data_IF_799361693833
#
_entry.id   IF_799361693833
#
_cell.length_a   1.000
_cell.length_b   1.000
_cell.length_c   1.000
_cell.angle_alpha   90.00
_cell.angle_beta   90.00
_cell.angle_gamma   90.00
#
_symmetry.space_group_name_H-M   'P 1'
#
loop_
_entity.id
_entity.type
_entity.pdbx_description
1 polymer ?
#
# COMPACT_ATOMS: atom_id res chain seq x y z
N UNK A 1 25.77 -8.73 -11.44
CA UNK A 1 25.74 -8.39 -9.80
C UNK A 1 27.03 -8.83 -9.24
N UNK A 2 27.52 -7.87 -8.93
CA UNK A 2 28.91 -7.52 -8.83
C UNK A 2 29.20 -6.79 -7.75
N UNK A 3 27.71 -6.07 -6.97
CA UNK A 3 28.27 -5.42 -5.44
C UNK A 3 26.69 -5.57 -4.98
N UNK A 4 26.71 -5.12 -3.86
CA UNK A 4 25.02 -5.27 -3.18
C UNK A 4 24.42 -4.60 -3.16
N UNK A 5 24.89 -3.38 -4.42
CA UNK A 5 23.74 -2.39 -4.92
C UNK A 5 23.06 -3.00 -6.09
N UNK A 6 23.82 -3.63 -6.98
CA UNK A 6 23.55 -4.27 -7.95
C UNK A 6 21.48 -5.14 -7.73
N UNK A 7 22.45 -6.14 -6.45
CA UNK A 7 21.18 -7.36 -6.03
C UNK A 7 20.23 -6.79 -5.45
N UNK A 8 20.26 -5.40 -4.95
CA UNK A 8 19.31 -4.53 -4.06
C UNK A 8 18.34 -3.97 -5.25
N UNK A 9 19.14 -3.42 -6.66
CA UNK A 9 17.98 -2.76 -7.48
C UNK A 9 17.43 -4.06 -8.11
N UNK A 10 17.99 -4.69 -8.64
CA UNK A 10 17.31 -6.31 -9.25
C UNK A 10 15.99 -6.79 -8.11
N UNK A 11 16.38 -6.45 -6.69
CA UNK A 11 15.44 -7.03 -5.88
C UNK A 11 14.09 -5.94 -5.86
N UNK A 12 14.74 -4.80 -6.24
CA UNK A 12 13.63 -3.75 -6.09
C UNK A 12 12.65 -3.79 -7.50
N UNK A 13 13.56 -4.12 -8.37
CA UNK A 13 13.05 -3.90 -9.92
C UNK A 13 11.61 -4.65 -9.74
N UNK A 14 11.92 -6.06 -9.54
CA UNK A 14 11.02 -7.52 -9.60
C UNK A 14 10.14 -6.82 -8.36
N UNK A 15 10.19 -6.26 -7.45
CA UNK A 15 9.29 -6.75 -6.13
C UNK A 15 8.61 -5.06 -6.33
N UNK A 16 9.07 -4.50 -6.42
CA UNK A 16 8.13 -2.80 -7.03
C UNK A 16 6.80 -3.14 -8.10
N UNK A 17 6.77 -4.30 -9.04
CA UNK A 17 5.92 -4.52 -9.64
C UNK A 17 5.16 -5.13 -8.76
N UNK A 18 5.06 -6.07 -8.13
CA UNK A 18 4.43 -7.20 -7.27
C UNK A 18 3.62 -5.87 -6.02
N UNK A 19 4.41 -4.68 -5.43
CA UNK A 19 3.76 -3.67 -4.99
C UNK A 19 2.15 -2.69 -5.64
N UNK A 20 2.93 -2.96 -6.95
CA UNK A 20 2.27 -2.05 -7.93
C UNK A 20 0.63 -2.59 -7.89
N UNK A 21 0.83 -4.04 -8.15
CA UNK A 21 -0.64 -4.67 -8.58
C UNK A 21 -1.40 -5.15 -6.77
N UNK A 22 -0.45 -5.16 -5.93
CA UNK A 22 -1.02 -4.83 -4.24
C UNK A 22 -1.84 -3.73 -4.59
N UNK A 23 -1.31 -2.44 -4.20
CA UNK A 23 -1.67 -1.25 -4.35
C UNK A 23 -3.04 -1.18 -4.96
N UNK A 24 -3.05 -1.75 -6.61
CA UNK A 24 -4.20 -1.34 -6.86
C UNK A 24 -5.52 -2.23 -6.36
N UNK A 25 -4.78 -3.67 -6.58
CA UNK A 25 -6.18 -4.66 -5.32
C UNK A 25 -6.57 -4.18 -4.15
N UNK A 26 -5.83 -3.24 -2.97
CA UNK A 26 -5.87 -2.11 -2.32
C UNK A 26 -7.29 -1.30 -2.49
N UNK A 27 -6.66 -0.52 -3.58
CA UNK A 27 -7.35 0.58 -4.39
C UNK A 27 -8.90 -0.05 -4.33
N UNK A 28 -9.05 -1.31 -5.20
CA UNK A 28 -9.91 -2.03 -5.50
C UNK A 28 -11.15 -2.43 -3.88
N UNK A 29 -10.52 -2.79 -3.43
CA UNK A 29 -10.64 -3.14 -1.70
C UNK A 29 -11.12 -2.12 -1.29
N UNK A 30 -10.78 -1.03 -1.42
CA UNK A 30 -11.35 0.39 -0.88
C UNK A 30 -12.64 0.58 -1.22
N UNK A 31 -12.52 0.74 -2.64
CA UNK A 31 -13.81 1.65 -3.67
C UNK A 31 -14.84 0.13 -3.36
N UNK A 32 -15.06 -1.04 -3.33
CA UNK A 32 -15.82 -1.86 -3.50
C UNK A 32 -16.34 -1.73 -1.47
N UNK A 33 -15.37 -1.38 -0.38
CA UNK A 33 -15.74 -1.65 0.79
C UNK A 33 -17.21 -0.34 1.29
N UNK A 34 -18.04 -0.76 1.74
CA UNK A 34 -19.60 -0.35 1.57
C UNK A 34 -19.73 -0.77 3.11
N UNK A 35 -20.52 0.08 4.04
CA UNK A 35 -21.05 -0.22 6.03
C UNK A 35 -21.66 -1.36 5.42
N UNK A 36 -22.87 -1.06 4.23
CA UNK A 36 -24.09 -2.25 4.40
C UNK A 36 -24.86 -2.06 5.85
N UNK A 37 -24.96 -3.49 6.26
CA UNK A 37 -25.72 -3.75 7.65
C UNK A 37 -24.60 -3.27 8.28
N UNK A 38 -23.42 -3.60 8.43
CA UNK A 38 -22.29 -3.82 9.17
C UNK A 38 -22.43 -1.82 10.48
N UNK A 39 -22.12 -2.37 11.22
CA UNK A 39 -22.04 -1.46 12.33
C UNK A 39 -20.80 -0.35 12.03
N UNK A 40 -20.67 0.52 12.64
CA UNK A 40 -19.87 1.88 12.09
C UNK A 40 -18.55 1.71 12.59
N UNK A 41 -18.30 0.54 13.77
CA UNK A 41 -17.12 0.19 14.07
C UNK A 41 -16.33 -0.69 12.97
N UNK A 42 -17.01 -2.09 13.38
CA UNK A 42 -16.86 -2.80 12.24
C UNK A 42 -16.13 -2.21 11.33
N UNK A 43 -16.76 -1.27 9.78
CA UNK A 43 -16.12 -0.62 8.73
C UNK A 43 -15.71 0.18 8.60
N UNK A 44 -15.31 0.86 9.84
CA UNK A 44 -14.46 1.87 10.03
C UNK A 44 -12.94 0.59 10.36
N UNK A 45 -13.15 0.13 10.96
CA UNK A 45 -11.99 -0.90 11.08
C UNK A 45 -11.54 -1.83 9.91
N UNK A 46 -12.51 -1.72 9.08
CA UNK A 46 -12.11 -2.59 7.87
C UNK A 46 -11.42 -1.46 6.79
N UNK A 47 -11.87 -0.35 6.68
CA UNK A 47 -11.69 0.92 6.62
C UNK A 47 -10.02 1.06 6.91
N UNK A 48 -9.94 1.34 7.63
CA UNK A 48 -8.56 1.68 8.74
C UNK A 48 -7.31 0.69 8.39
N UNK A 49 -7.73 -0.93 7.95
CA UNK A 49 -6.57 -1.81 8.03
C UNK A 49 -6.13 -1.63 6.70
N UNK A 50 -6.63 -1.14 5.85
CA UNK A 50 -6.57 -1.06 3.83
C UNK A 50 -5.61 0.38 4.00
N UNK A 51 -5.94 1.23 4.85
CA UNK A 51 -5.41 2.42 5.07
C UNK A 51 -4.17 2.26 5.57
N UNK A 52 -3.76 1.60 6.73
CA UNK A 52 -2.27 1.11 7.14
C UNK A 52 -1.35 0.28 6.24
N UNK A 53 -2.50 -0.57 5.61
CA UNK A 53 -1.66 -1.08 4.71
C UNK A 53 -0.98 -0.60 3.19
N UNK A 54 -1.99 0.37 2.47
CA UNK A 54 -1.57 1.02 1.58
C UNK A 54 -0.29 2.38 2.11
N UNK A 55 -0.41 2.76 3.18
CA UNK A 55 0.82 3.78 3.61
C UNK A 55 2.06 3.09 3.81
N UNK A 56 2.11 1.87 3.59
CA UNK A 56 3.47 0.65 3.75
C UNK A 56 4.28 1.17 2.14
N UNK A 57 3.46 0.81 1.16
CA UNK A 57 3.65 1.25 -0.09
C UNK A 57 3.57 2.46 -0.59
N UNK A 58 2.89 3.47 -0.36
CA UNK A 58 2.70 4.71 -1.17
C UNK A 58 2.70 5.80 0.93
N UNK A 59 4.61 5.67 1.08
CA UNK A 59 5.08 6.54 2.42
C UNK A 59 4.58 8.09 1.82
N UNK A 60 4.21 9.00 2.87
CA UNK A 60 4.03 10.32 2.74
C UNK A 60 5.46 10.52 2.40
N UNK A 61 5.38 11.39 1.02
CA UNK A 61 6.22 12.51 0.68
C UNK A 61 6.90 13.28 1.36
N UNK A 62 7.89 13.04 2.04
CA UNK A 62 8.71 13.97 3.02
C UNK A 62 8.58 15.45 2.21
N UNK A 63 7.51 16.38 3.32
CA UNK A 63 7.77 17.92 2.95
C UNK A 63 8.81 18.52 3.04
N UNK A 64 9.21 18.83 1.66
CA UNK A 64 10.46 20.04 2.12
C UNK A 64 9.80 21.40 2.18
N UNK A 65 8.90 21.65 3.25
CA UNK A 65 8.43 22.67 3.01
C UNK A 65 9.75 23.70 4.11
N UNK A 66 9.94 24.70 3.65
CA UNK A 66 10.94 25.95 4.06
C UNK A 66 9.81 26.63 4.55
#
# INVERSE_FOLDING_TARGET
>A
MENAIDVWNDLKERFSQADLIRIAELQQELHALKQDSRTVTEFYSGLKLIWEELEIYLPMPNCSCR
#
